data_IF_512098057496
#
_entry.id   IF_512098057496
#
_cell.length_a   1.000
_cell.length_b   1.000
_cell.length_c   1.000
_cell.angle_alpha   90.00
_cell.angle_beta   90.00
_cell.angle_gamma   90.00
#
_symmetry.space_group_name_H-M   'P 1'
#
loop_
_entity.id
_entity.type
_entity.pdbx_description
1 polymer ?
#
# COMPACT_ATOMS: atom_id res chain seq x y z
N UNK A 1 -0.73 8.28 -5.20
CA UNK A 1 -0.90 9.56 -5.67
C UNK A 1 -2.90 9.34 -6.25
N UNK A 2 -2.56 8.58 -7.14
CA UNK A 2 -4.12 8.34 -7.51
C UNK A 2 -5.59 7.97 -6.11
N UNK A 3 -5.43 7.05 -5.56
CA UNK A 3 -5.62 6.18 -4.61
C UNK A 3 -6.44 7.45 -3.47
N UNK A 4 -5.20 8.44 -3.12
CA UNK A 4 -5.42 9.31 -1.87
C UNK A 4 -6.44 10.74 -2.61
N UNK A 5 -6.72 10.68 -4.08
CA UNK A 5 -7.11 11.70 -4.55
C UNK A 5 -9.02 11.04 -4.75
N UNK A 6 -8.90 9.40 -4.62
CA UNK A 6 -10.64 9.20 -5.15
C UNK A 6 -10.96 8.68 -3.87
N UNK A 7 -9.83 8.44 -3.02
CA UNK A 7 -11.25 8.30 -1.10
C UNK A 7 -10.30 8.85 -0.41
N UNK A 8 -11.00 9.89 0.42
CA UNK A 8 -10.86 10.53 1.39
C UNK A 8 -11.52 9.81 2.72
N UNK A 9 -13.18 8.86 3.39
CA UNK A 9 -13.61 8.88 3.85
C UNK A 9 -13.66 6.87 4.50
N UNK A 10 -13.20 6.71 3.50
CA UNK A 10 -12.59 4.95 2.71
C UNK A 10 -11.14 4.83 3.01
N UNK A 11 -10.57 5.68 3.19
CA UNK A 11 -8.71 5.53 3.07
C UNK A 11 -8.56 4.30 4.07
N UNK A 12 -8.47 3.53 4.99
CA UNK A 12 -8.08 3.03 5.10
C UNK A 12 -8.46 1.48 4.84
N UNK A 13 -9.76 1.44 4.27
CA UNK A 13 -10.32 0.11 3.49
C UNK A 13 -10.35 -0.09 2.22
N UNK A 14 -9.80 1.17 1.55
CA UNK A 14 -9.19 1.45 0.19
C UNK A 14 -7.65 0.61 0.28
N UNK A 15 -6.76 1.59 0.99
CA UNK A 15 -5.20 0.91 1.42
C UNK A 15 -5.34 -0.53 1.68
N UNK A 16 -5.85 -0.88 2.69
CA UNK A 16 -6.51 -2.56 2.88
C UNK A 16 -6.53 -3.60 1.82
N UNK A 17 -7.55 -3.21 1.03
CA UNK A 17 -8.27 -3.44 -0.27
C UNK A 17 -6.98 -3.76 -1.49
N UNK A 18 -6.34 -2.78 -1.79
CA UNK A 18 -4.95 -2.46 -2.24
C UNK A 18 -3.78 -3.42 -1.75
N UNK A 19 -3.77 -3.59 -0.85
CA UNK A 19 -2.75 -4.32 0.29
C UNK A 19 -3.03 -5.82 -0.01
N UNK A 20 -4.40 -6.22 -0.39
CA UNK A 20 -4.88 -7.74 -0.59
C UNK A 20 -4.46 -7.68 -2.18
N UNK A 21 -4.67 -7.07 -3.11
CA UNK A 21 -4.05 -7.22 -4.58
C UNK A 21 -2.77 -7.50 -4.48
N UNK A 22 -2.22 -6.64 -3.75
CA UNK A 22 -0.24 -7.03 -4.38
C UNK A 22 -0.11 -8.54 -3.36
N UNK A 23 -0.79 -8.32 -2.01
CA UNK A 23 -0.38 -10.19 -1.41
C UNK A 23 -0.84 -11.27 -2.06
N UNK A 24 -1.93 -10.94 -2.48
CA UNK A 24 -2.08 -12.66 -3.62
C UNK A 24 -1.54 -12.21 -4.55
N UNK A 25 -1.26 -11.13 -5.31
CA UNK A 25 -0.21 -11.23 -6.60
C UNK A 25 1.10 -12.05 -6.30
N UNK A 26 1.60 -11.40 -5.51
CA UNK A 26 2.69 -11.96 -4.91
C UNK A 26 3.06 -13.78 -4.32
N UNK A 27 1.90 -13.66 -3.63
CA UNK A 27 1.10 -15.14 -3.40
C UNK A 27 1.47 -16.13 -4.50
N UNK A 28 0.42 -15.48 -5.27
CA UNK A 28 0.52 -16.61 -6.34
C UNK A 28 1.96 -16.87 -7.71
N UNK A 29 2.45 -15.78 -7.24
CA UNK A 29 3.92 -15.68 -8.24
C UNK A 29 4.69 -16.24 -8.22
N UNK A 30 4.94 -16.66 -7.24
CA UNK A 30 6.46 -17.41 -6.48
C UNK A 30 6.90 -18.95 -6.51
N UNK A 31 5.50 -19.88 -6.77
CA UNK A 31 5.94 -21.32 -7.00
C UNK A 31 5.36 -21.40 -8.34
N UNK A 32 4.76 -21.05 -9.59
CA UNK A 32 5.12 -21.03 -10.55
C UNK A 32 6.70 -20.41 -11.43
N UNK A 33 7.17 -19.37 -10.62
CA UNK A 33 8.20 -18.61 -10.92
C UNK A 33 9.49 -19.62 -10.67
N UNK A 34 9.51 -20.05 -9.72
CA UNK A 34 10.02 -20.79 -9.11
C UNK A 34 10.39 -22.47 -9.76
N UNK A 35 9.43 -22.94 -10.31
CA UNK A 35 9.34 -24.19 -11.34
C UNK A 35 9.81 -23.38 -12.30
N UNK A 36 9.34 -22.28 -13.34
CA UNK A 36 10.11 -22.07 -14.28
C UNK A 36 11.49 -21.69 -15.01
N UNK A 37 11.63 -20.95 -13.44
CA UNK A 37 13.69 -20.97 -13.08
C UNK A 37 14.22 -22.28 -13.11
N UNK A 38 13.58 -23.10 -12.71
CA UNK A 38 14.25 -24.59 -12.55
C UNK A 38 14.22 -25.16 -13.53
N UNK A 39 12.93 -25.03 -14.70
CA UNK A 39 12.68 -25.67 -15.75
C UNK A 39 13.45 -25.16 -17.10
N UNK A 40 13.73 -23.75 -17.00
CA UNK A 40 13.92 -22.92 -18.67
C UNK A 40 15.15 -21.86 -18.08
N UNK A 41 15.56 -21.62 -16.84
CA UNK A 41 16.22 -20.36 -16.34
C UNK A 41 15.94 -19.13 -16.25
N UNK A 42 16.45 -18.75 -15.07
CA UNK A 42 16.27 -17.31 -14.84
C UNK A 42 15.56 -16.44 -16.36
N UNK A 43 16.49 -16.26 -17.61
CA UNK A 43 15.97 -15.62 -18.58
C UNK A 43 14.75 -15.95 -19.26
N UNK A 44 14.41 -16.88 -18.91
CA UNK A 44 13.07 -17.34 -19.65
C UNK A 44 11.85 -16.79 -18.63
N UNK A 45 12.24 -16.88 -17.30
CA UNK A 45 11.16 -16.11 -16.25
C UNK A 45 11.31 -14.72 -16.35
N UNK A 46 12.54 -13.89 -16.48
CA UNK A 46 12.41 -12.61 -16.54
C UNK A 46 11.49 -12.22 -17.84
N UNK A 47 12.01 -12.77 -18.80
CA UNK A 47 10.90 -12.70 -20.27
C UNK A 47 9.62 -12.84 -19.96
N UNK A 48 9.04 -13.57 -19.21
CA UNK A 48 7.51 -14.23 -19.38
C UNK A 48 7.13 -13.04 -18.20
N UNK A 49 7.94 -13.02 -17.42
CA UNK A 49 7.64 -11.59 -16.13
C UNK A 49 7.02 -10.50 -16.82
N UNK A 50 8.46 -10.12 -17.76
CA UNK A 50 8.55 -8.41 -18.61
C UNK A 50 6.95 -8.87 -19.95
N UNK A 51 6.79 -9.84 -20.24
CA UNK A 51 5.66 -9.89 -21.34
C UNK A 51 4.40 -10.22 -20.26
N UNK A 52 3.87 -10.70 -19.48
CA UNK A 52 2.98 -10.51 -18.42
C UNK A 52 2.91 -9.20 -17.89
N UNK A 53 4.08 -8.77 -17.44
CA UNK A 53 3.43 -7.40 -17.09
C UNK A 53 2.97 -6.27 -17.69
N UNK A 54 3.73 -6.25 -19.16
CA UNK A 54 3.04 -5.30 -20.56
C UNK A 54 2.02 -5.80 -20.83
N UNK A 55 1.29 -6.90 -20.88
CA UNK A 55 -0.34 -7.30 -21.12
C UNK A 55 -1.11 -6.85 -19.87
N UNK A 56 -0.81 -7.27 -18.48
CA UNK A 56 -1.69 -6.62 -17.35
C UNK A 56 -1.36 -5.36 -17.27
N UNK A 57 -0.33 -4.45 -17.27
CA UNK A 57 -0.47 -3.04 -16.82
C UNK A 57 -0.60 -2.51 -18.34
N UNK A 58 -0.43 -2.44 -19.44
CA UNK A 58 -0.72 -2.03 -20.62
C UNK A 58 -2.61 -1.22 -20.98
N UNK A 59 -3.28 -2.49 -20.82
CA UNK A 59 -4.49 -1.94 -20.77
C UNK A 59 -5.00 -1.13 -19.67
N UNK A 60 -4.50 -1.40 -18.33
CA UNK A 60 -4.81 -0.47 -17.18
C UNK A 60 -4.52 0.90 -17.33
N UNK A 61 -2.90 0.93 -18.06
CA UNK A 61 -3.01 2.50 -18.28
C UNK A 61 -4.15 3.58 -18.84
N UNK A 62 -4.95 2.95 -20.21
CA UNK A 62 -6.09 3.50 -20.79
C UNK A 62 -7.23 3.01 -20.00
N UNK A 63 -7.46 2.62 -18.86
CA UNK A 63 -8.89 2.80 -18.09
C UNK A 63 -8.65 3.38 -16.99
N UNK A 64 -7.43 3.05 -16.37
CA UNK A 64 -7.22 4.20 -15.22
C UNK A 64 -6.94 5.37 -15.41
N UNK A 65 -8.17 6.10 -14.47
CA UNK A 65 -8.10 7.57 -14.23
C UNK A 65 -7.44 8.35 -13.17
N UNK A 66 -6.73 9.17 -13.02
CA UNK A 66 -5.50 9.67 -11.72
C UNK A 66 -6.56 10.94 -10.90
N UNK A 67 -7.41 11.03 -11.48
CA UNK A 67 -8.62 11.84 -10.46
C UNK A 67 -9.96 11.77 -10.68
N UNK A 68 -10.54 11.19 -10.10
CA UNK A 68 -12.53 11.17 -10.05
C UNK A 68 -12.75 12.27 -10.75
N UNK A 69 -12.27 13.18 -10.59
CA UNK A 69 -12.47 15.05 -11.40
C UNK A 69 -12.42 14.59 -13.52
N UNK A 70 -11.48 13.75 -12.95
CA UNK A 70 -11.22 13.42 -14.90
C UNK A 70 -12.81 12.51 -15.44
N UNK A 71 -13.53 11.79 -14.44
CA UNK A 71 -14.74 11.19 -14.66
C UNK A 71 -15.80 11.85 -14.10
N UNK A 72 -15.68 13.09 -13.75
CA UNK A 72 -16.98 13.98 -13.68
C UNK A 72 -17.46 13.07 -12.06
N UNK A 73 -16.65 12.71 -11.15
CA UNK A 73 -16.92 12.48 -9.80
C UNK A 73 -16.33 12.90 -9.02
N UNK A 74 -17.14 13.06 -7.84
CA UNK A 74 -16.15 13.95 -6.64
C UNK A 74 -15.67 12.42 -5.47
N UNK A 75 -14.46 12.70 -4.96
CA UNK A 75 -13.69 11.75 -4.18
C UNK A 75 -14.78 10.93 -3.39
N UNK A 76 -14.72 9.46 -3.36
CA UNK A 76 -15.63 8.38 -2.38
C UNK A 76 -16.90 8.43 -3.67
N UNK A 77 -16.91 8.99 -4.71
CA UNK A 77 -18.10 8.31 -5.55
C UNK A 77 -19.21 9.38 -5.73
N UNK A 78 -19.64 10.60 -5.32
CA UNK A 78 -20.79 11.71 -5.22
C UNK A 78 -21.09 12.03 -6.63
N UNK A 79 -22.09 11.99 -6.96
CA UNK A 79 -22.10 12.65 -8.75
C UNK A 79 -22.13 14.36 -7.86
N UNK A 80 -21.52 15.33 -9.27
CA UNK A 80 -21.03 16.44 -9.21
C UNK A 80 -22.17 17.40 -9.32
N UNK A 81 -23.49 16.92 -8.92
CA UNK A 81 -24.45 18.11 -9.52
C UNK A 81 -25.31 17.97 -8.55
N UNK A 82 -25.43 19.79 -7.37
CA UNK A 82 -26.74 20.06 -7.20
C UNK A 82 -26.63 19.87 -5.75
N UNK A 83 -25.54 20.22 -4.85
CA UNK A 83 -26.49 20.52 -3.46
C UNK A 83 -25.94 22.53 -3.32
N UNK A 84 -26.96 22.63 -2.27
CA UNK A 84 -27.04 23.90 -2.02
C UNK A 84 -25.54 24.09 -1.23
N UNK A 85 -24.71 24.98 -1.63
CA UNK A 85 -24.24 26.09 -0.82
C UNK A 85 -24.51 26.04 1.13
N UNK A 86 -24.58 25.14 1.76
CA UNK A 86 -25.25 26.06 3.13
C UNK A 86 -23.87 26.55 3.69
N UNK A 87 -23.87 27.54 4.12
CA UNK A 87 -22.99 28.46 4.99
C UNK A 87 -22.14 27.55 5.67
N UNK A 88 -20.77 27.28 6.05
CA UNK A 88 -20.05 26.54 6.69
C UNK A 88 -20.23 26.82 7.91
N UNK A 89 -20.95 25.93 8.60
CA UNK A 89 -21.41 25.67 10.01
C UNK A 89 -19.57 25.72 10.95
N UNK A 90 -19.31 26.02 11.70
CA UNK A 90 -18.12 26.10 12.38
C UNK A 90 -17.60 24.32 13.08
N UNK A 91 -17.66 23.84 11.82
CA UNK A 91 -16.69 21.94 12.41
C UNK A 91 -15.51 22.12 11.48
N UNK A 92 -14.73 22.43 12.28
CA UNK A 92 -12.98 22.50 11.57
C UNK A 92 -13.29 21.01 10.39
N UNK A 93 -13.78 21.21 9.44
CA UNK A 93 -12.72 20.36 8.05
C UNK A 93 -13.38 20.94 6.97
N UNK A 94 -12.60 21.79 6.39
CA UNK A 94 -13.14 21.94 4.53
C UNK A 94 -11.80 22.27 4.29
N UNK A 95 -11.06 21.62 2.79
CA UNK A 95 -11.58 20.74 1.85
C UNK A 95 -11.51 21.97 0.45
N UNK A 96 -10.31 22.76 0.09
CA UNK A 96 -9.42 23.19 -0.90
C UNK A 96 -8.71 22.07 -1.49
N UNK A 97 -8.82 22.22 -3.03
CA UNK A 97 -7.93 21.62 -3.80
C UNK A 97 -6.22 22.04 -3.67
N UNK A 98 -5.35 21.32 -3.62
CA UNK A 98 -4.13 20.54 -2.97
C UNK A 98 -4.24 20.47 -1.95
N UNK A 99 -3.35 20.33 -1.20
CA UNK A 99 -2.92 19.87 1.00
C UNK A 99 -3.94 21.62 0.50
N UNK A 100 -5.14 22.02 1.66
CA UNK A 100 -4.69 23.26 1.86
C UNK A 100 -3.49 23.68 2.69
N UNK A 101 -3.15 24.46 1.83
CA UNK A 101 -1.19 25.14 2.64
C UNK A 101 -1.35 25.07 3.68
N UNK A 102 -2.46 25.33 4.62
CA UNK A 102 -3.56 25.73 6.43
C UNK A 102 -2.77 24.37 7.22
N UNK A 103 -2.41 22.93 6.08
CA UNK A 103 -1.99 21.92 7.28
C UNK A 103 -1.20 21.05 6.82
N UNK A 104 -0.12 21.80 5.92
CA UNK A 104 1.24 21.06 5.64
C UNK A 104 2.14 21.74 6.45
N UNK A 105 2.81 20.73 7.14
CA UNK A 105 4.17 21.27 8.04
C UNK A 105 5.03 21.41 6.98
N UNK A 106 5.75 22.60 6.86
CA UNK A 106 7.08 23.08 6.33
C UNK A 106 8.06 22.09 6.24
N UNK A 107 8.42 21.61 5.62
CA UNK A 107 10.03 20.31 5.35
C UNK A 107 10.52 20.73 6.41
N UNK A 108 11.36 21.79 6.60
CA UNK A 108 12.27 22.05 7.92
C UNK A 108 11.38 21.99 9.05
N UNK A 109 10.17 22.00 9.47
CA UNK A 109 9.27 22.00 10.75
C UNK A 109 9.56 20.11 10.69
N UNK A 110 8.75 19.38 9.63
CA UNK A 110 8.71 18.24 9.47
C UNK A 110 10.15 17.39 10.26
N UNK A 111 11.31 18.07 9.45
CA UNK A 111 12.42 17.44 9.61
C UNK A 111 13.21 17.22 10.80
N UNK A 112 12.68 18.38 11.90
CA UNK A 112 12.84 18.68 13.48
C UNK A 112 12.08 17.75 14.33
N UNK A 113 10.89 17.29 13.97
CA UNK A 113 9.98 16.51 14.24
C UNK A 113 10.13 15.13 14.69
N UNK A 114 10.71 14.63 16.19
CA UNK A 114 11.26 13.56 16.62
C UNK A 114 9.84 12.42 15.89
N UNK A 115 8.44 12.94 15.86
CA UNK A 115 7.68 11.37 15.11
C UNK A 115 8.28 10.96 13.75
N UNK A 116 8.62 12.29 13.09
CA UNK A 116 9.17 11.49 11.63
C UNK A 116 10.61 10.97 11.71
N UNK A 117 11.02 11.21 12.62
CA UNK A 117 12.04 10.11 12.87
C UNK A 117 11.92 8.77 13.53
N UNK A 118 11.17 8.60 13.99
CA UNK A 118 10.78 7.09 14.83
C UNK A 118 10.00 6.63 13.57
N UNK A 119 8.85 7.36 13.19
CA UNK A 119 8.49 6.50 11.47
C UNK A 119 9.13 6.15 10.95
N UNK A 120 9.92 6.88 10.97
CA UNK A 120 11.14 6.64 9.55
C UNK A 120 12.03 5.55 9.90
N UNK A 121 12.53 5.20 10.77
CA UNK A 121 13.14 4.03 11.77
C UNK A 121 12.39 2.84 12.17
N UNK A 122 11.13 3.36 12.23
CA UNK A 122 10.27 1.94 12.22
C UNK A 122 10.33 1.58 11.08
N UNK A 123 10.18 2.63 9.67
CA UNK A 123 10.11 1.98 8.44
C UNK A 123 11.21 1.55 7.71
N UNK A 124 11.82 1.97 8.24
CA UNK A 124 13.92 1.30 8.00
C UNK A 124 13.75 0.53 8.39
N UNK A 125 13.64 -0.08 9.76
CA UNK A 125 13.66 -1.62 10.16
C UNK A 125 12.79 -2.55 9.46
N UNK A 126 11.72 -2.06 9.59
CA UNK A 126 10.52 -2.96 8.64
C UNK A 126 11.28 -3.30 7.45
N UNK A 127 11.90 -2.38 6.35
CA UNK A 127 11.94 -2.58 5.07
C UNK A 127 13.10 -3.49 5.38
N UNK A 128 14.38 -3.34 6.30
CA UNK A 128 14.89 -4.05 6.23
C UNK A 128 15.01 -5.57 6.57
N UNK A 129 14.44 -5.66 7.41
CA UNK A 129 14.03 -7.36 7.98
C UNK A 129 13.25 -8.30 6.75
N UNK A 130 12.06 -7.02 6.47
CA UNK A 130 10.85 -7.43 5.55
C UNK A 130 11.63 -7.63 4.00
N UNK A 131 12.34 -7.00 3.65
CA UNK A 131 13.21 -7.01 2.47
C UNK A 131 14.54 -8.35 2.27
N UNK A 132 15.06 -8.49 3.77
CA UNK A 132 16.44 -9.28 3.65
C UNK A 132 15.64 -10.07 3.48
N UNK A 133 14.54 -10.58 4.39
CA UNK A 133 14.07 -12.25 4.43
C UNK A 133 13.43 -12.60 3.43
N UNK A 134 12.76 -11.57 2.25
CA UNK A 134 12.12 -11.48 1.48
C UNK A 134 13.11 -12.29 0.31
N UNK A 135 14.05 -11.03 0.03
CA UNK A 135 15.33 -11.58 -1.14
C UNK A 135 16.01 -12.42 -0.76
N UNK A 136 16.08 -13.10 0.71
CA UNK A 136 16.75 -14.19 0.84
C UNK A 136 16.37 -15.74 1.03
N UNK A 137 14.62 -15.65 1.29
CA UNK A 137 14.00 -16.89 1.00
C UNK A 137 13.95 -18.14 0.98
N UNK A 138 14.78 -17.96 -0.81
CA UNK A 138 15.04 -18.98 -1.16
C UNK A 138 16.03 -19.73 -0.83
N UNK A 139 17.19 -18.55 -0.88
CA UNK A 139 18.42 -18.85 -0.60
C UNK A 139 18.50 -19.69 0.79
N UNK A 140 18.02 -19.10 1.99
CA UNK A 140 17.94 -19.52 3.59
C UNK A 140 17.62 -21.04 3.42
N UNK A 141 15.91 -21.34 2.68
CA UNK A 141 15.31 -22.35 2.37
C UNK A 141 16.32 -23.67 1.89
N UNK A 142 17.32 -23.14 0.76
CA UNK A 142 18.17 -24.47 0.33
C UNK A 142 19.33 -24.89 1.06
N UNK A 143 19.54 -23.72 1.71
CA UNK A 143 21.04 -23.73 2.32
C UNK A 143 20.18 -25.40 3.65
N UNK A 144 19.08 -25.05 4.05
CA UNK A 144 18.45 -26.01 4.81
C UNK A 144 18.31 -27.18 4.43
N UNK A 145 18.54 -27.45 2.96
CA UNK A 145 18.25 -28.76 2.21
C UNK A 145 17.00 -28.56 1.42
N UNK A 146 15.78 -27.55 1.36
CA UNK A 146 14.58 -27.54 1.06
C UNK A 146 14.90 -27.44 -0.29
N UNK A 147 13.83 -28.06 -1.05
CA UNK A 147 13.53 -28.05 -2.78
C UNK A 147 13.09 -26.71 -3.07
N UNK A 148 13.47 -25.81 -4.30
CA UNK A 148 13.05 -24.53 -4.94
C UNK A 148 11.75 -24.35 -4.90
N UNK A 149 11.12 -25.90 -5.10
CA UNK A 149 9.44 -25.69 -5.02
C UNK A 149 8.79 -25.48 -3.87
N UNK A 150 9.10 -25.85 -2.38
CA UNK A 150 8.97 -25.65 -1.42
C UNK A 150 9.24 -24.46 -0.81
N UNK A 151 10.51 -24.08 -1.04
CA UNK A 151 10.84 -22.28 -0.98
C UNK A 151 9.42 -21.61 -1.88
N UNK A 152 9.76 -21.84 -2.81
CA UNK A 152 8.17 -21.16 -3.69
C UNK A 152 7.19 -21.34 -3.01
N UNK A 153 6.69 -22.17 -2.83
CA UNK A 153 5.51 -22.74 -2.13
C UNK A 153 5.27 -21.29 -1.01
N UNK A 154 6.29 -21.26 0.03
CA UNK A 154 6.06 -20.38 1.34
C UNK A 154 5.82 -18.91 0.97
N UNK A 155 5.80 -18.67 -0.24
CA UNK A 155 5.33 -17.35 -0.43
C UNK A 155 3.43 -17.11 -0.42
N UNK A 156 3.43 -18.27 -0.60
CA UNK A 156 1.65 -18.25 -0.26
C UNK A 156 1.04 -18.50 0.76
N UNK A 157 1.67 -19.33 1.85
CA UNK A 157 0.87 -18.97 3.24
C UNK A 157 1.54 -17.52 3.81
N UNK A 158 2.64 -16.96 3.20
CA UNK A 158 3.27 -15.55 3.96
C UNK A 158 2.13 -14.39 3.44
N UNK A 159 2.28 -14.55 2.49
CA UNK A 159 1.36 -13.20 1.68
C UNK A 159 -0.01 -13.52 2.07
N UNK A 160 -0.83 -14.76 2.35
CA UNK A 160 -2.15 -14.57 2.87
C UNK A 160 -2.33 -14.09 4.07
N UNK A 161 -0.96 -14.33 4.96
CA UNK A 161 -1.22 -13.94 6.26
C UNK A 161 -1.22 -12.64 6.23
N UNK A 162 0.01 -11.68 5.41
CA UNK A 162 0.27 -10.48 5.69
C UNK A 162 -1.38 -9.99 4.79
N UNK A 163 -1.91 -10.21 3.96
CA UNK A 163 -3.23 -9.92 3.38
C UNK A 163 -4.56 -9.80 4.56
N UNK A 164 -4.22 -11.28 5.06
CA UNK A 164 -5.29 -11.06 6.57
C UNK A 164 -5.57 -9.81 7.53
N UNK A 165 -3.47 -9.76 7.76
CA UNK A 165 -3.55 -9.03 8.65
C UNK A 165 -3.37 -7.02 8.44
N UNK A 166 -3.21 -6.88 7.22
CA UNK A 166 -3.50 -6.01 6.83
C UNK A 166 -4.73 -5.42 6.49
N UNK A 167 -6.06 -6.42 6.46
CA UNK A 167 -7.61 -5.85 6.05
C UNK A 167 -8.05 -5.93 7.62
N UNK A 168 -7.37 -6.92 8.38
CA UNK A 168 -7.98 -6.27 10.20
C UNK A 168 -7.70 -5.59 10.50
N UNK A 169 -6.21 -4.87 10.41
CA UNK A 169 -5.54 -3.86 11.01
C UNK A 169 -5.97 -2.87 9.91
N UNK A 170 -6.29 -2.33 8.98
CA UNK A 170 -6.89 -1.36 8.19
C UNK A 170 -8.44 -0.83 9.14
N UNK A 171 -9.36 -2.35 9.33
CA UNK A 171 -10.60 -2.40 9.83
C UNK A 171 -10.33 -1.91 11.13
N UNK A 172 -9.55 -2.30 12.00
CA UNK A 172 -9.60 -1.54 13.52
C UNK A 172 -9.39 -0.54 13.08
N UNK A 173 -8.28 0.29 12.45
CA UNK A 173 -7.57 1.51 12.60
C UNK A 173 -9.29 2.79 11.91
N UNK A 174 -9.98 1.76 11.30
CA UNK A 174 -11.12 2.66 10.69
C UNK A 174 -12.20 2.85 11.98
N UNK A 175 -12.31 1.72 12.35
CA UNK A 175 -13.34 1.91 13.66
C UNK A 175 -12.96 2.40 15.26
N UNK A 176 -11.78 2.38 15.21
CA UNK A 176 -10.41 3.55 16.48
C UNK A 176 -9.45 3.61 16.34
N UNK A 177 -9.81 4.94 15.79
CA UNK A 177 -9.09 6.18 14.81
C UNK A 177 -8.27 6.83 16.42
N UNK A 178 -8.57 6.61 17.18
CA UNK A 178 -7.64 6.69 18.61
C UNK A 178 -6.31 5.55 18.75
N UNK A 179 -6.06 4.38 18.18
CA UNK A 179 -5.45 3.35 17.95
C UNK A 179 -4.51 3.72 17.24
N UNK A 180 -4.69 4.90 16.16
CA UNK A 180 -3.19 4.76 15.13
C UNK A 180 -2.51 5.92 15.85
N UNK A 181 -2.88 6.73 17.48
CA UNK A 181 -2.95 8.17 17.58
C UNK A 181 -1.65 8.16 18.73
N UNK A 182 -1.72 6.82 19.41
CA UNK A 182 -0.80 6.78 20.72
C UNK A 182 0.71 6.78 20.15
N UNK A 183 1.15 6.65 18.81
CA UNK A 183 2.51 6.84 18.69
C UNK A 183 2.96 8.15 17.82
N UNK A 184 1.78 9.00 17.96
CA UNK A 184 1.86 10.41 16.73
C UNK A 184 1.84 11.52 18.20
N UNK A 185 0.74 11.11 19.31
CA UNK A 185 0.66 11.79 20.36
C UNK A 185 1.80 12.02 21.58
N UNK A 186 2.33 10.57 21.97
CA UNK A 186 3.39 10.68 22.41
C UNK A 186 4.59 11.25 22.12
N UNK A 187 4.65 12.15 21.23
CA UNK A 187 5.48 13.16 20.74
C UNK A 187 4.77 14.78 20.12
N UNK A 188 3.75 14.56 20.53
CA UNK A 188 3.47 16.09 20.67
C UNK A 188 4.32 17.01 21.79
N UNK A 189 4.32 18.12 21.86
CA UNK A 189 4.98 18.94 22.65
C UNK A 189 3.84 19.10 23.91
N UNK A 190 4.83 18.90 25.33
CA UNK A 190 4.33 19.10 26.66
C UNK A 190 4.19 20.84 26.79
#
# INVERSE_FOLDING_TARGET
VCFNQWFRQHRGKAVGLMSVGVNLGTAMVGLPVSHHVEAYGWRGAMRLGALLSLLMIGPLVVVLRSTPEAVGLLPDGGPARGAPVDPPRPTGARGGSLMDEEDSVPLQSALRSPGLWMLSTNTLIFALIFGGTDFHMIGILKEVGFRGSVAGAMFMPLFLTASLSCTLMGWVLDRHPQVAIPAVAAAGPA
#
